data_IF_387724393888
#
_entry.id   IF_387724393888
#
_cell.length_a   1.000
_cell.length_b   1.000
_cell.length_c   1.000
_cell.angle_alpha   90.00
_cell.angle_beta   90.00
_cell.angle_gamma   90.00
#
_symmetry.space_group_name_H-M   'P 1'
#
loop_
_entity.id
_entity.type
_entity.pdbx_description
1 polymer ?
#
# COMPACT_ATOMS: atom_id res chain seq x y z
N UNK A 1 4.11 -12.14 3.97
CA UNK A 1 4.35 -10.96 4.00
C UNK A 1 5.44 -10.32 5.58
N UNK A 2 6.03 -10.83 5.86
CA UNK A 2 6.41 -10.80 7.06
C UNK A 2 8.27 -11.09 6.78
N UNK A 3 8.65 -11.18 5.55
CA UNK A 3 10.47 -11.27 5.70
C UNK A 3 11.19 -10.22 5.48
N UNK A 4 10.74 -8.93 5.17
CA UNK A 4 11.70 -7.90 4.37
C UNK A 4 12.69 -6.82 5.43
N UNK A 5 12.04 -7.22 6.68
CA UNK A 5 12.87 -6.37 7.63
C UNK A 5 14.15 -6.30 8.76
N UNK A 6 14.57 -7.20 8.25
CA UNK A 6 15.93 -8.37 8.82
C UNK A 6 17.07 -8.42 8.16
N UNK A 7 17.19 -8.29 6.90
CA UNK A 7 18.41 -8.57 6.29
C UNK A 7 18.84 -7.47 5.54
N UNK A 8 20.19 -7.06 6.36
CA UNK A 8 21.22 -5.95 6.08
C UNK A 8 21.62 -5.95 4.05
N UNK A 9 22.00 -4.88 4.00
CA UNK A 9 22.03 -4.97 2.36
C UNK A 9 22.82 -5.95 1.76
N UNK A 10 24.08 -6.11 2.66
CA UNK A 10 25.20 -7.61 2.55
C UNK A 10 24.38 -8.97 2.30
N UNK A 11 23.48 -9.58 2.92
CA UNK A 11 22.95 -10.68 3.45
C UNK A 11 21.90 -11.35 2.08
N UNK A 12 21.20 -9.97 1.50
CA UNK A 12 20.36 -10.26 0.31
C UNK A 12 20.98 -10.92 -0.92
N UNK A 13 22.88 -9.96 -1.09
CA UNK A 13 23.44 -10.84 -2.30
C UNK A 13 24.04 -11.71 -1.72
N UNK A 14 23.46 -12.47 -0.75
CA UNK A 14 23.62 -14.10 -0.54
C UNK A 14 22.54 -14.68 -1.24
N UNK A 15 21.64 -14.44 -1.24
CA UNK A 15 20.41 -15.07 -1.09
C UNK A 15 20.05 -15.11 -2.74
N UNK A 16 20.70 -14.65 -3.53
CA UNK A 16 20.80 -14.61 -5.08
C UNK A 16 21.87 -15.33 -5.49
N UNK A 17 22.71 -16.32 -4.64
CA UNK A 17 24.21 -17.01 -4.89
C UNK A 17 23.43 -18.63 -4.55
N UNK A 18 23.01 -18.92 -5.58
CA UNK A 18 23.62 -20.54 -5.97
C UNK A 18 24.45 -20.36 -6.92
N UNK A 19 25.38 -19.31 -6.83
CA UNK A 19 26.45 -18.75 -7.87
C UNK A 19 27.96 -18.97 -7.84
N UNK A 20 28.49 -19.75 -8.57
CA UNK A 20 29.95 -19.92 -8.71
C UNK A 20 30.71 -19.16 -7.99
N UNK A 21 31.81 -18.88 -7.22
CA UNK A 21 33.02 -18.04 -6.68
C UNK A 21 33.25 -17.15 -7.23
N UNK A 22 33.29 -17.59 -8.91
CA UNK A 22 34.23 -16.80 -9.78
C UNK A 22 33.17 -15.21 -10.11
N UNK A 23 31.70 -15.69 -9.99
CA UNK A 23 30.65 -14.66 -10.13
C UNK A 23 30.59 -13.70 -9.28
N UNK A 24 30.83 -14.27 -8.14
CA UNK A 24 30.91 -13.41 -6.73
C UNK A 24 31.60 -12.59 -6.56
N UNK A 25 33.72 -12.70 -7.20
CA UNK A 25 34.59 -12.05 -7.32
C UNK A 25 33.79 -10.47 -8.13
N UNK A 26 33.19 -11.26 -9.52
CA UNK A 26 33.07 -10.03 -10.44
C UNK A 26 32.19 -9.11 -9.88
N UNK A 27 30.78 -9.76 -8.79
CA UNK A 27 29.90 -8.94 -8.15
C UNK A 27 30.28 -7.84 -7.04
N UNK A 28 31.89 -7.89 -6.90
CA UNK A 28 32.32 -7.24 -5.63
C UNK A 28 33.78 -6.40 -5.97
N UNK A 29 33.74 -5.94 -7.63
CA UNK A 29 34.88 -5.38 -7.94
C UNK A 29 34.00 -3.68 -7.24
N UNK A 30 34.85 -2.66 -7.23
CA UNK A 30 35.18 -1.82 -6.54
C UNK A 30 34.00 -0.95 -7.95
N UNK A 31 33.90 -1.37 -8.98
CA UNK A 31 33.85 -0.71 -10.03
C UNK A 31 32.19 -0.86 -10.24
N UNK A 32 31.60 -1.83 -9.51
CA UNK A 32 30.47 -2.66 -9.46
C UNK A 32 29.69 -1.74 -8.32
N UNK A 33 30.62 -1.60 -7.28
CA UNK A 33 29.79 -0.73 -6.12
C UNK A 33 29.76 0.30 -6.44
N UNK A 34 30.77 0.89 -7.06
CA UNK A 34 31.02 2.50 -7.58
C UNK A 34 29.19 2.83 -8.23
N UNK A 35 29.11 1.86 -9.91
CA UNK A 35 28.26 2.01 -10.44
C UNK A 35 26.46 2.19 -9.59
N UNK A 36 26.50 0.66 -8.73
CA UNK A 36 25.25 0.90 -8.18
C UNK A 36 25.38 2.06 -6.91
N UNK A 37 26.39 2.30 -6.39
CA UNK A 37 26.12 3.56 -5.74
C UNK A 37 25.55 4.90 -6.08
N UNK A 38 25.97 5.18 -7.54
CA UNK A 38 25.30 5.86 -8.66
C UNK A 38 24.22 5.94 -9.10
N UNK A 39 24.05 4.98 -9.24
CA UNK A 39 22.05 4.05 -9.17
C UNK A 39 21.25 4.43 -8.39
N UNK A 40 21.94 4.24 -6.87
CA UNK A 40 21.28 4.31 -5.93
C UNK A 40 21.11 5.76 -5.86
N UNK A 41 22.09 6.74 -6.14
CA UNK A 41 21.95 8.44 -5.66
C UNK A 41 21.02 8.92 -6.53
N UNK A 42 20.99 8.22 -7.26
CA UNK A 42 19.57 8.67 -8.80
C UNK A 42 18.53 8.36 -8.96
N UNK A 43 18.28 7.46 -7.57
CA UNK A 43 16.68 6.79 -7.39
C UNK A 43 15.82 7.87 -6.49
N UNK A 44 15.04 8.31 -6.37
CA UNK A 44 14.64 8.94 -5.37
C UNK A 44 13.52 8.38 -4.48
N UNK A 45 13.39 8.16 -3.35
CA UNK A 45 13.20 7.48 -2.15
C UNK A 45 11.34 8.23 -2.78
N UNK A 46 10.54 6.51 -2.10
CA UNK A 46 9.38 7.46 -2.09
C UNK A 46 8.35 8.64 -1.57
N UNK A 47 9.43 8.81 -0.71
CA UNK A 47 8.99 10.21 0.48
C UNK A 47 9.70 11.20 -0.17
N UNK A 48 10.69 11.34 -0.80
CA UNK A 48 11.00 12.43 -2.01
C UNK A 48 10.54 12.97 -3.04
N UNK A 49 9.79 11.91 -3.88
CA UNK A 49 8.68 12.00 -4.90
C UNK A 49 7.66 12.54 -4.29
N UNK A 50 7.39 11.88 -3.29
CA UNK A 50 5.94 12.45 -2.53
C UNK A 50 5.82 13.90 -2.38
N UNK A 51 7.36 14.14 -1.51
CA UNK A 51 7.51 15.84 -1.26
C UNK A 51 7.68 16.96 -2.47
N UNK A 52 8.21 16.24 -3.51
CA UNK A 52 8.41 16.92 -4.91
C UNK A 52 7.05 16.97 -5.49
N UNK A 53 5.96 16.36 -5.47
CA UNK A 53 5.22 16.05 -6.13
C UNK A 53 3.75 16.64 -5.22
N UNK A 54 3.53 16.35 -3.97
CA UNK A 54 2.58 17.17 -3.10
C UNK A 54 3.11 17.78 -2.32
N UNK A 55 4.19 18.28 -1.92
CA UNK A 55 4.63 19.07 -1.10
C UNK A 55 5.32 18.64 0.16
N UNK A 56 5.53 19.35 0.87
CA UNK A 56 6.10 19.26 2.27
C UNK A 56 5.39 18.79 3.42
N UNK A 57 5.50 17.49 3.84
CA UNK A 57 4.88 17.24 5.67
C UNK A 57 3.65 18.32 5.63
N UNK A 58 2.74 18.20 6.54
CA UNK A 58 2.20 19.38 7.28
C UNK A 58 1.36 20.62 6.22
N UNK A 59 1.60 20.58 4.88
CA UNK A 59 0.96 21.52 3.92
C UNK A 59 -0.50 20.73 3.54
N UNK A 60 -1.52 21.63 2.93
CA UNK A 60 -2.88 21.27 3.05
C UNK A 60 -3.10 20.74 1.52
N UNK A 61 -1.98 20.44 0.28
CA UNK A 61 -2.27 19.93 -0.38
C UNK A 61 -1.40 18.33 -0.66
N UNK A 62 -0.60 18.46 0.98
CA UNK A 62 0.10 17.13 1.21
C UNK A 62 -0.74 16.24 2.28
N UNK A 63 -1.97 16.79 2.94
CA UNK A 63 -2.61 16.37 3.90
C UNK A 63 -4.22 15.78 3.54
N UNK A 64 -4.67 16.83 1.87
CA UNK A 64 -5.95 16.27 1.26
C UNK A 64 -4.57 14.71 0.81
N UNK A 65 -3.65 15.02 -0.31
CA UNK A 65 -3.26 13.61 -0.91
C UNK A 65 -3.17 12.60 0.24
N UNK A 66 -2.44 12.81 1.56
CA UNK A 66 -2.89 11.29 2.40
C UNK A 66 -4.42 11.11 3.42
N UNK A 67 -5.02 12.10 3.19
CA UNK A 67 -6.34 12.11 3.66
C UNK A 67 -6.95 10.96 2.15
N UNK A 68 -6.55 11.32 1.08
CA UNK A 68 -7.32 10.68 -0.15
C UNK A 68 -6.71 9.24 -0.17
N UNK A 69 -5.56 8.91 0.28
CA UNK A 69 -4.36 7.42 -0.04
C UNK A 69 -5.54 6.81 1.07
N UNK A 70 -5.29 7.59 2.16
CA UNK A 70 -5.84 6.46 3.45
C UNK A 70 -7.23 5.90 3.73
N UNK A 71 -8.26 6.79 2.60
CA UNK A 71 -9.73 6.72 2.29
C UNK A 71 -10.09 5.38 1.01
N UNK A 72 -8.94 5.43 0.04
CA UNK A 72 -8.85 4.61 -0.55
C UNK A 72 -8.41 3.00 -0.06
N UNK A 73 -7.56 3.17 0.74
CA UNK A 73 -6.67 2.12 1.21
C UNK A 73 -7.98 1.88 2.39
N UNK A 74 -8.26 2.25 2.93
CA UNK A 74 -9.76 1.66 3.67
C UNK A 74 -10.98 0.87 3.01
N UNK A 75 -10.98 1.84 1.66
CA UNK A 75 -12.00 0.78 0.80
C UNK A 75 -11.63 -0.49 0.06
N UNK A 76 -10.10 -0.33 -0.08
CA UNK A 76 -9.49 -1.96 -0.69
C UNK A 76 -9.72 -2.79 1.16
N UNK A 77 -9.53 -2.41 1.92
CA UNK A 77 -9.72 -3.41 3.13
C UNK A 77 -11.34 -3.63 3.03
N UNK A 78 -12.12 -3.08 3.14
CA UNK A 78 -13.66 -3.55 3.36
C UNK A 78 -13.84 -4.61 1.95
N UNK A 79 -13.36 -4.26 0.92
CA UNK A 79 -13.27 -5.02 -0.69
C UNK A 79 -13.09 -6.29 -0.53
N UNK A 80 -11.74 -6.61 0.32
CA UNK A 80 -10.57 -7.00 0.34
C UNK A 80 -11.19 -8.53 1.41
N UNK A 81 -12.24 -7.96 2.42
CA UNK A 81 -12.96 -8.75 3.80
C UNK A 81 -13.78 -9.03 2.76
N UNK A 82 -14.55 -8.49 2.02
CA UNK A 82 -16.15 -8.91 0.93
C UNK A 82 -15.31 -10.15 0.54
N UNK A 83 -14.16 -10.33 -0.51
CA UNK A 83 -14.09 -11.19 -0.87
C UNK A 83 -13.69 -12.82 -0.38
N UNK A 84 -12.78 -12.03 0.82
CA UNK A 84 -12.57 -13.27 1.89
C UNK A 84 -14.18 -14.30 2.83
N UNK A 85 -14.62 -13.53 2.83
CA UNK A 85 -16.53 -13.73 3.28
C UNK A 85 -16.69 -14.35 1.90
N UNK A 86 -16.19 -13.91 0.68
CA UNK A 86 -16.96 -14.86 -0.54
C UNK A 86 -18.06 -14.40 -1.13
N UNK A 87 -18.60 -12.90 -0.58
CA UNK A 87 -19.60 -12.20 -0.93
C UNK A 87 -19.45 -11.59 -1.86
N UNK A 88 -20.28 -11.95 -3.12
CA UNK A 88 -20.49 -10.70 -4.32
C UNK A 88 -20.76 -8.91 -3.65
N UNK A 89 -20.72 -8.00 -4.84
CA UNK A 89 -21.19 -6.73 -4.72
C UNK A 89 -22.91 -6.81 -4.72
N UNK A 90 -23.09 -7.53 -5.52
CA UNK A 90 -24.95 -7.10 -5.50
C UNK A 90 -25.27 -8.40 -3.29
N UNK A 91 -24.99 -8.92 -2.81
CA UNK A 91 -24.82 -9.35 -1.52
C UNK A 91 -24.76 -8.67 -0.88
N UNK A 92 -23.52 -7.96 -0.63
CA UNK A 92 -23.18 -7.15 -0.23
C UNK A 92 -24.24 -5.40 0.18
N UNK A 93 -24.29 -5.29 -1.13
CA UNK A 93 -25.45 -3.82 -1.47
C UNK A 93 -26.51 -4.26 -0.87
N UNK A 94 -26.97 -5.83 -0.69
CA UNK A 94 -28.49 -6.29 -0.01
C UNK A 94 -28.64 -5.79 1.68
N UNK A 95 -27.23 -6.07 1.63
CA UNK A 95 -27.36 -6.36 3.44
C UNK A 95 -27.03 -4.83 3.88
N UNK A 96 -26.67 -4.19 2.84
CA UNK A 96 -26.42 -2.55 3.60
C UNK A 96 -27.81 -1.91 2.66
N UNK A 97 -28.45 -2.27 1.96
CA UNK A 97 -30.08 -1.63 1.40
C UNK A 97 -29.29 -0.92 0.27
N UNK A 98 -28.40 -0.89 -0.33
CA UNK A 98 -27.69 -0.23 -2.03
C UNK A 98 -27.91 -1.03 -3.32
N UNK A 99 -27.50 -0.46 -4.17
CA UNK A 99 -27.83 -1.21 -5.23
C UNK A 99 -25.85 -1.32 -5.56
N UNK A 100 -26.18 -2.55 -6.37
CA UNK A 100 -24.54 -3.29 -6.15
C UNK A 100 -23.77 -2.58 -7.07
N UNK A 101 -24.38 -1.41 -8.17
CA UNK A 101 -23.09 -0.48 -8.63
C UNK A 101 -22.81 0.69 -7.47
N UNK A 102 -23.43 1.12 -6.91
CA UNK A 102 -22.90 1.51 -5.61
C UNK A 102 -21.71 0.97 -4.95
N UNK A 103 -21.93 0.02 -4.58
CA UNK A 103 -20.92 -0.66 -4.05
C UNK A 103 -19.48 -0.70 -5.06
N UNK A 104 -19.97 -1.19 -6.13
CA UNK A 104 -18.81 -0.84 -7.42
C UNK A 104 -18.45 0.24 -7.26
N UNK A 105 -18.92 1.24 -7.29
CA UNK A 105 -18.23 2.60 -7.57
C UNK A 105 -17.36 3.04 -6.26
N UNK A 106 -18.01 2.59 -4.99
CA UNK A 106 -17.16 2.60 -3.75
C UNK A 106 -15.84 2.14 -3.68
N UNK A 107 -16.13 0.69 -4.23
CA UNK A 107 -14.75 -0.07 -3.96
C UNK A 107 -13.52 0.34 -5.10
N UNK A 108 -14.30 0.79 -6.30
CA UNK A 108 -13.34 1.68 -7.40
C UNK A 108 -12.44 2.61 -6.98
N UNK A 109 -13.18 3.83 -5.94
CA UNK A 109 -12.59 4.82 -5.36
C UNK A 109 -13.20 5.90 -6.48
N UNK A 110 -14.53 5.52 -7.23
CA UNK A 110 -15.26 6.73 -8.30
C UNK A 110 -15.97 7.65 -7.50
N UNK A 111 -16.12 6.93 -6.09
CA UNK A 111 -16.99 7.91 -5.23
C UNK A 111 -16.35 7.92 -3.69
N UNK A 112 -16.51 9.37 -3.27
CA UNK A 112 -15.91 9.40 -1.99
C UNK A 112 -16.82 9.15 -0.78
N UNK A 113 -16.21 7.44 0.16
CA UNK A 113 -16.86 6.71 0.82
C UNK A 113 -17.41 7.98 1.94
N UNK A 114 -18.34 8.06 2.05
CA UNK A 114 -19.12 8.77 3.69
C UNK A 114 -18.57 8.18 4.88
N UNK A 115 -18.19 8.40 6.18
CA UNK A 115 -17.83 7.48 7.35
C UNK A 115 -18.81 6.99 7.44
N UNK A 116 -20.07 7.48 7.48
CA UNK A 116 -21.87 6.41 7.93
C UNK A 116 -21.86 5.12 6.89
N UNK A 117 -21.63 5.75 5.92
CA UNK A 117 -21.04 4.49 4.65
C UNK A 117 -20.32 3.48 4.96
N UNK A 118 -18.79 4.14 5.30
CA UNK A 118 -17.95 2.89 5.85
C UNK A 118 -18.46 2.25 6.82
N UNK A 119 -18.85 2.57 8.21
CA UNK A 119 -19.43 2.04 9.24
C UNK A 119 -19.93 0.88 9.12
N UNK A 120 -21.46 1.58 8.03
CA UNK A 120 -22.52 0.49 7.74
C UNK A 120 -21.73 -0.68 6.88
N UNK A 121 -20.92 -1.09 5.77
CA UNK A 121 -20.22 -1.95 4.98
C UNK A 121 -19.16 -2.44 6.28
N UNK A 122 -18.63 -1.68 7.06
CA UNK A 122 -17.86 -2.32 8.54
C UNK A 122 -18.61 -3.03 9.19
N UNK A 123 -19.94 -2.63 9.65
CA UNK A 123 -20.77 -3.42 10.76
C UNK A 123 -21.13 -4.99 9.82
N UNK A 124 -21.42 -4.86 8.14
CA UNK A 124 -22.31 -5.75 7.21
C UNK A 124 -21.04 -6.72 7.05
N UNK A 125 -20.31 -6.25 7.50
CA UNK A 125 -19.06 -7.45 6.49
C UNK A 125 -18.12 -7.90 8.35
N UNK A 126 -19.06 -7.68 9.65
CA UNK A 126 -18.40 -8.19 11.01
C UNK A 126 -17.47 -7.20 11.10
N UNK A 127 -16.66 -6.74 10.76
CA UNK A 127 -15.70 -5.57 11.35
C UNK A 127 -16.42 -4.95 12.37
N UNK A 128 -15.04 -4.49 13.13
CA UNK A 128 -14.79 -3.14 14.79
C UNK A 128 -13.88 -2.26 14.11
N UNK A 129 -14.17 -1.13 14.11
CA UNK A 129 -12.81 0.21 14.48
C UNK A 129 -13.14 0.51 16.07
N UNK A 130 -12.09 0.53 16.50
CA UNK A 130 -11.46 1.41 17.73
C UNK A 130 -10.99 2.95 17.51
N UNK A 131 -11.43 4.22 17.97
CA UNK A 131 -10.57 4.97 17.80
C UNK A 131 -9.84 4.65 18.73
N UNK A 132 -8.23 5.18 18.58
CA UNK A 132 -7.00 5.14 19.92
C UNK A 132 -6.95 7.03 19.72
N UNK A 133 -7.29 7.75 20.58
CA UNK A 133 -6.92 8.82 20.91
C UNK A 133 -5.73 8.80 21.69
N UNK A 134 -4.52 9.08 21.13
CA UNK A 134 -3.19 9.22 21.46
C UNK A 134 -3.00 10.81 22.64
#
# INVERSE_FOLDING_TARGET
MFFFQKFGYSEQIHYFCGMNEDIRETFHSAEYDEYYANLLARLKTGSQHLTETYGEKGTPRREEFEAKAKAWYYAELLRDERKRQKLTQQQLGERIGKKREYVSSLEQGQTDMQLSTFMLIANALGLRFSLVIG
#
